data_IF_001940107077
#
_entry.id   IF_001940107077
#
_cell.length_a   1.000
_cell.length_b   1.000
_cell.length_c   1.000
_cell.angle_alpha   90.00
_cell.angle_beta   90.00
_cell.angle_gamma   90.00
#
_symmetry.space_group_name_H-M   'P 1'
#
loop_
_entity.id
_entity.type
_entity.pdbx_description
1 polymer ?
#
# COMPACT_ATOMS: atom_id res chain seq x y z
N UNK A 1 47.52 -4.10 26.91
CA UNK A 1 47.35 -3.98 25.39
C UNK A 1 46.53 -5.06 24.85
N UNK A 2 45.52 -4.88 25.23
CA UNK A 2 44.00 -5.92 24.43
C UNK A 2 43.30 -5.75 23.32
N UNK A 3 44.33 -6.04 22.02
CA UNK A 3 44.01 -5.92 20.77
C UNK A 3 42.28 -6.66 20.26
N UNK A 4 41.90 -5.20 20.82
CA UNK A 4 40.07 -5.36 20.35
C UNK A 4 40.17 -5.68 18.82
N UNK A 5 39.86 -7.24 18.75
CA UNK A 5 39.66 -8.08 17.57
C UNK A 5 38.02 -7.60 17.09
N UNK A 6 38.01 -6.27 15.91
CA UNK A 6 36.83 -5.89 15.52
C UNK A 6 36.42 -7.07 14.72
N UNK A 7 35.60 -8.35 14.93
CA UNK A 7 34.90 -9.35 14.08
C UNK A 7 34.19 -8.14 13.07
N UNK A 8 34.46 -8.38 11.54
CA UNK A 8 33.78 -7.78 10.53
C UNK A 8 32.05 -8.10 10.66
N UNK A 9 31.61 -7.50 11.15
CA UNK A 9 29.86 -7.51 11.76
C UNK A 9 29.52 -8.14 9.48
N UNK A 10 29.05 -8.87 9.41
CA UNK A 10 28.62 -9.22 8.16
C UNK A 10 28.00 -8.15 7.53
N UNK A 11 28.45 -7.14 6.96
CA UNK A 11 27.79 -6.05 6.49
C UNK A 11 25.99 -6.13 5.93
N UNK A 12 25.89 -5.36 6.08
CA UNK A 12 24.03 -5.74 6.31
C UNK A 12 23.69 -5.81 4.94
N UNK A 13 22.84 -6.64 4.59
CA UNK A 13 21.71 -7.15 3.41
C UNK A 13 22.66 -6.44 2.13
N UNK A 14 23.19 -7.63 1.37
CA UNK A 14 22.85 -7.68 0.03
C UNK A 14 21.68 -8.00 -0.26
N UNK A 15 20.49 -7.45 -0.10
CA UNK A 15 19.18 -7.98 -0.58
C UNK A 15 19.52 -8.57 -1.96
N UNK A 16 18.57 -9.28 -1.66
CA UNK A 16 18.07 -9.64 -3.17
C UNK A 16 17.41 -8.85 -4.07
N UNK A 17 18.05 -8.56 -5.07
CA UNK A 17 17.64 -6.89 -6.30
C UNK A 17 16.86 -7.74 -7.22
N UNK A 18 15.70 -7.33 -7.28
CA UNK A 18 15.06 -7.65 -7.95
C UNK A 18 15.75 -7.54 -9.88
N UNK A 19 15.72 -8.56 -10.89
CA UNK A 19 15.41 -8.57 -12.10
C UNK A 19 14.44 -7.53 -12.44
N UNK A 20 14.76 -6.67 -13.51
CA UNK A 20 13.75 -5.32 -14.09
C UNK A 20 12.40 -6.04 -14.83
N UNK A 21 12.30 -7.58 -15.20
CA UNK A 21 11.47 -8.36 -14.99
C UNK A 21 10.18 -8.74 -14.10
N UNK A 22 10.85 -8.79 -13.08
CA UNK A 22 9.91 -9.00 -11.78
C UNK A 22 9.68 -7.69 -11.24
N UNK A 23 10.19 -6.43 -11.36
CA UNK A 23 10.02 -5.32 -11.15
C UNK A 23 8.87 -5.20 -11.52
N UNK A 24 8.56 -5.19 -12.73
CA UNK A 24 7.52 -4.93 -13.46
C UNK A 24 6.56 -5.84 -13.61
N UNK A 25 6.08 -7.03 -13.00
CA UNK A 25 5.36 -7.86 -12.94
C UNK A 25 4.98 -7.34 -11.22
N UNK A 26 5.52 -6.50 -10.23
CA UNK A 26 5.26 -6.27 -9.11
C UNK A 26 4.52 -4.90 -9.52
N UNK A 27 4.93 -3.87 -10.20
CA UNK A 27 4.30 -2.82 -10.26
C UNK A 27 2.85 -2.81 -11.27
N UNK A 28 2.74 -3.78 -12.20
CA UNK A 28 1.57 -3.95 -12.88
C UNK A 28 0.38 -4.65 -12.01
N UNK A 29 0.73 -5.71 -10.65
CA UNK A 29 0.15 -6.04 -9.56
C UNK A 29 -0.48 -4.94 -8.47
N UNK A 30 0.87 -4.47 -8.24
CA UNK A 30 -0.07 -3.33 -7.73
C UNK A 30 -0.63 -1.83 -7.59
N UNK A 31 -0.53 -1.96 -9.09
CA UNK A 31 -1.86 -1.11 -10.12
C UNK A 31 -3.15 -1.58 -9.96
N UNK A 32 -3.03 -2.95 -10.43
CA UNK A 32 -3.95 -3.58 -10.41
C UNK A 32 -5.35 -3.52 -8.64
N UNK A 33 -4.46 -3.73 -8.04
CA UNK A 33 -4.82 -4.02 -6.30
C UNK A 33 -5.74 -2.12 -6.19
N UNK A 34 -4.64 -1.28 -6.75
CA UNK A 34 -4.79 0.49 -6.29
C UNK A 34 -5.82 0.59 -7.20
N UNK A 35 -6.17 0.39 -8.48
CA UNK A 35 -7.38 0.37 -9.06
C UNK A 35 -8.81 -0.20 -8.55
N UNK A 36 -8.67 -1.47 -8.32
CA UNK A 36 -9.65 -2.07 -7.42
C UNK A 36 -9.99 -1.37 -6.66
N UNK A 37 -9.19 -1.32 -5.30
CA UNK A 37 -9.43 -0.48 -3.99
C UNK A 37 -10.16 0.83 -4.19
N UNK A 38 -9.59 1.79 -5.01
CA UNK A 38 -10.04 3.03 -5.14
C UNK A 38 -11.27 2.99 -6.21
N UNK A 39 -11.18 2.15 -6.93
CA UNK A 39 -12.89 1.64 -7.54
C UNK A 39 -13.87 1.36 -6.57
N UNK A 40 -13.74 0.82 -5.75
CA UNK A 40 -14.28 0.09 -4.58
C UNK A 40 -14.98 1.16 -3.58
N UNK A 41 -13.87 2.17 -3.22
CA UNK A 41 -13.88 2.85 -1.80
C UNK A 41 -14.82 4.19 -3.02
N UNK A 42 -14.48 4.66 -4.28
CA UNK A 42 -15.25 5.64 -4.90
C UNK A 42 -16.69 5.00 -4.96
N UNK A 43 -17.71 3.56 -5.80
CA UNK A 43 -18.54 3.33 -5.29
C UNK A 43 -19.32 3.43 -4.12
N UNK A 44 -18.57 2.99 -2.53
CA UNK A 44 -19.22 3.32 -1.78
C UNK A 44 -19.11 4.76 -1.54
N UNK A 45 -18.93 5.29 -1.52
CA UNK A 45 -18.56 7.11 -1.26
C UNK A 45 -20.06 7.56 -2.09
N UNK A 46 -20.38 7.15 -3.38
CA UNK A 46 -21.54 7.61 -4.18
C UNK A 46 -22.10 6.73 -3.49
N UNK A 47 -22.45 5.34 -2.84
CA UNK A 47 -23.78 4.83 -2.37
C UNK A 47 -23.77 5.57 -0.82
N UNK A 48 -23.09 6.02 -0.37
CA UNK A 48 -22.73 6.43 0.73
C UNK A 48 -23.71 7.95 0.95
N UNK A 49 -23.68 8.67 -0.03
CA UNK A 49 -24.11 9.80 -0.67
C UNK A 49 -25.45 9.90 -0.87
N UNK A 50 -25.95 8.84 -2.02
CA UNK A 50 -26.80 8.64 -2.74
C UNK A 50 -28.08 8.36 -1.71
N UNK A 51 -27.89 6.79 -0.93
CA UNK A 51 -28.59 6.43 0.55
C UNK A 51 -28.70 6.67 1.71
N UNK A 52 -27.21 7.41 2.05
CA UNK A 52 -27.64 7.78 3.36
C UNK A 52 -27.41 9.36 3.30
N UNK A 53 -27.29 10.55 2.78
CA UNK A 53 -27.32 12.08 2.49
C UNK A 53 -28.43 12.15 2.94
N UNK A 54 -29.57 11.41 2.08
CA UNK A 54 -30.95 12.11 1.93
C UNK A 54 -31.67 12.07 3.44
N UNK A 55 -31.30 11.15 4.00
CA UNK A 55 -31.86 10.20 5.11
C UNK A 55 -31.39 11.65 6.51
N UNK A 56 -30.31 11.63 6.56
CA UNK A 56 -29.71 12.82 7.12
C UNK A 56 -29.75 14.40 7.15
N UNK A 57 -30.61 14.85 6.21
CA UNK A 57 -31.43 16.19 5.48
C UNK A 57 -32.79 15.60 6.10
N UNK A 58 -33.26 14.56 6.12
CA UNK A 58 -34.69 14.54 6.19
C UNK A 58 -34.54 14.31 7.85
N UNK A 59 -34.22 15.01 8.85
CA UNK A 59 -34.06 15.03 10.73
C UNK A 59 -35.21 16.26 10.53
N UNK A 60 -35.83 16.20 12.00
CA UNK A 60 -36.33 17.97 12.16
C UNK A 60 -35.35 18.08 13.50
N UNK A 61 -35.70 18.93 13.17
CA UNK A 61 -34.62 19.93 14.09
C UNK A 61 -34.95 19.85 15.59
#
# INVERSE_FOLDING_TARGET
MSKDKKTPRPSQEEGVVLTPEQLRRRRARNIAIASLLGFLAVLFYVVTIVKLGPNVLNRPL
#
